data_IF_812985195491
#
_entry.id   IF_812985195491
#
_cell.length_a   1.000
_cell.length_b   1.000
_cell.length_c   1.000
_cell.angle_alpha   90.00
_cell.angle_beta   90.00
_cell.angle_gamma   90.00
#
_symmetry.space_group_name_H-M   'P 1'
#
loop_
_entity.id
_entity.type
_entity.pdbx_description
1 polymer ?
#
# COMPACT_ATOMS: atom_id res chain seq x y z
N UNK A 1 8.33 -6.91 14.00
CA UNK A 1 8.93 -6.10 13.07
C UNK A 1 8.73 -7.60 12.06
N UNK A 2 8.15 -7.45 10.91
CA UNK A 2 8.11 -9.10 10.08
C UNK A 2 8.01 -8.16 8.72
N UNK A 3 8.79 -8.93 8.34
CA UNK A 3 8.78 -8.70 6.46
C UNK A 3 7.66 -9.26 5.65
N UNK A 4 7.41 -8.77 4.91
CA UNK A 4 5.72 -9.20 3.96
C UNK A 4 6.31 -8.67 2.22
N UNK A 5 5.90 -9.27 1.87
CA UNK A 5 6.12 -9.73 -0.03
C UNK A 5 5.17 -8.74 -0.46
N UNK A 6 5.28 -7.93 -1.24
CA UNK A 6 4.45 -7.15 -1.76
C UNK A 6 3.19 -8.05 -2.90
N UNK A 7 2.10 -8.17 -2.99
CA UNK A 7 1.01 -7.88 -3.99
C UNK A 7 1.09 -7.94 -5.13
N UNK A 8 1.80 -6.60 -5.99
CA UNK A 8 1.81 -5.83 -6.74
C UNK A 8 2.95 -5.97 -7.59
N UNK A 9 4.21 -6.19 -6.65
CA UNK A 9 5.82 -5.95 -7.39
C UNK A 9 6.73 -7.56 -6.88
N UNK A 10 5.99 -8.40 -5.96
CA UNK A 10 6.63 -9.40 -5.40
C UNK A 10 8.17 -8.98 -4.15
N UNK A 11 8.08 -7.08 -4.20
CA UNK A 11 9.51 -7.25 -3.13
C UNK A 11 8.67 -7.47 -1.83
N UNK A 12 10.33 -7.89 -1.02
CA UNK A 12 10.05 -7.83 0.30
C UNK A 12 10.31 -6.13 0.54
N UNK A 13 9.25 -6.05 1.76
CA UNK A 13 9.34 -4.97 2.39
C UNK A 13 9.06 -4.71 3.87
N UNK A 14 9.57 -4.16 4.79
CA UNK A 14 9.21 -4.04 6.63
C UNK A 14 7.94 -3.71 6.24
N UNK A 15 7.17 -4.80 7.00
CA UNK A 15 5.72 -4.66 7.53
C UNK A 15 5.66 -4.25 9.03
N UNK A 16 5.61 -2.95 9.89
CA UNK A 16 5.69 -2.53 11.30
C UNK A 16 4.04 -2.66 11.40
N UNK A 17 2.67 -3.14 11.17
CA UNK A 17 1.42 -2.80 11.27
C UNK A 17 1.90 -3.82 12.56
N UNK A 18 2.59 -4.52 12.86
CA UNK A 18 2.44 -4.86 14.68
C UNK A 18 3.32 -4.11 15.28
N UNK A 19 4.01 -3.06 14.81
CA UNK A 19 4.70 -2.02 15.77
C UNK A 19 4.35 -0.83 15.55
N UNK A 20 4.26 0.20 16.87
CA UNK A 20 3.80 1.15 16.89
C UNK A 20 4.24 1.91 15.98
N UNK A 21 3.61 2.78 15.49
CA UNK A 21 4.50 3.22 13.82
C UNK A 21 4.47 2.66 12.00
N UNK A 22 3.99 2.78 12.20
CA UNK A 22 4.11 1.97 10.38
C UNK A 22 4.23 2.91 9.24
N UNK A 23 5.12 2.98 8.49
CA UNK A 23 5.93 3.93 7.65
C UNK A 23 4.18 4.41 6.79
N UNK A 24 2.93 2.56 6.64
CA UNK A 24 2.12 3.29 5.94
C UNK A 24 1.01 3.95 6.32
N UNK A 25 1.21 4.24 7.73
CA UNK A 25 0.10 5.47 8.32
C UNK A 25 0.84 6.72 7.94
N UNK A 26 1.98 6.96 7.65
CA UNK A 26 2.36 8.63 7.06
C UNK A 26 1.92 8.36 5.32
N UNK A 27 1.46 7.76 5.16
CA UNK A 27 0.74 7.41 3.55
C UNK A 27 -0.53 8.50 3.61
N UNK A 28 -1.17 9.37 2.80
CA UNK A 28 -2.13 10.07 3.07
C UNK A 28 -3.24 9.21 1.49
N UNK A 29 -3.78 8.13 1.71
CA UNK A 29 -4.76 7.66 0.79
C UNK A 29 -6.38 7.97 0.99
N UNK A 30 -6.56 8.57 -0.25
CA UNK A 30 -8.25 8.70 0.17
C UNK A 30 -8.77 7.41 0.07
N UNK A 31 -10.27 7.73 0.61
CA UNK A 31 -11.18 6.42 0.50
C UNK A 31 -11.14 5.64 -0.71
N UNK A 32 -11.61 6.10 -1.63
CA UNK A 32 -11.67 5.61 -2.76
C UNK A 32 -9.93 4.57 -3.01
N UNK A 33 -9.11 4.86 -2.95
CA UNK A 33 -7.88 4.35 -3.19
C UNK A 33 -8.05 3.36 -2.47
N UNK A 34 -8.31 3.42 -0.81
CA UNK A 34 -8.35 2.54 -0.20
C UNK A 34 -9.14 0.89 -0.51
N UNK A 35 -10.44 1.31 -1.07
CA UNK A 35 -11.54 0.67 -1.49
C UNK A 35 -10.63 -0.05 -2.54
N UNK A 36 -10.61 0.46 -3.42
CA UNK A 36 -9.48 -0.19 -5.19
C UNK A 36 -8.58 -0.93 -4.24
N UNK A 37 -7.62 -0.61 -3.46
CA UNK A 37 -6.31 -1.30 -2.72
C UNK A 37 -7.47 -3.03 -2.28
N UNK A 38 -8.00 -2.77 -1.52
CA UNK A 38 -8.72 -3.82 -0.78
C UNK A 38 -9.53 -4.47 -1.57
N UNK A 39 -9.90 -4.54 -2.70
CA UNK A 39 -10.78 -4.95 -3.99
C UNK A 39 -9.77 -5.54 -4.90
N UNK A 40 -8.70 -5.12 -4.86
CA UNK A 40 -7.31 -5.35 -6.01
C UNK A 40 -6.57 -6.06 -5.41
N UNK A 41 -5.98 -5.77 -4.23
CA UNK A 41 -4.73 -6.81 -3.53
C UNK A 41 -5.58 -7.46 -2.29
N UNK A 42 -5.10 -8.79 -2.19
CA UNK A 42 -5.62 -9.59 -0.85
C UNK A 42 -4.20 -9.48 0.18
N UNK A 43 -3.17 -8.86 -0.22
CA UNK A 43 -2.17 -8.95 0.95
C UNK A 43 -1.59 -7.32 0.75
N UNK A 44 -0.63 -7.26 1.52
CA UNK A 44 -0.21 -5.39 2.20
C UNK A 44 0.91 -5.07 0.95
N UNK A 45 0.93 -3.55 0.22
CA UNK A 45 1.60 -3.07 -0.77
C UNK A 45 3.05 -2.87 -0.20
N UNK A 46 4.10 -2.69 -0.36
CA UNK A 46 5.11 -2.10 -0.55
C UNK A 46 4.72 -0.37 -0.32
N UNK A 47 5.93 0.48 0.44
CA UNK A 47 5.88 1.87 0.32
C UNK A 47 6.08 2.48 -1.40
N UNK A 48 6.85 1.42 -2.03
CA UNK A 48 6.96 2.10 -3.71
C UNK A 48 5.76 2.35 -4.13
N UNK A 49 5.19 0.49 -4.30
CA UNK A 49 3.54 0.66 -4.70
C UNK A 49 2.13 1.17 -3.88
N UNK A 50 2.47 1.91 -2.80
CA UNK A 50 1.60 2.35 -1.87
C UNK A 50 1.83 3.95 -2.31
N UNK A 51 2.99 4.48 -2.50
CA UNK A 51 2.75 6.12 -3.32
C UNK A 51 2.67 6.03 -4.77
N UNK A 52 2.29 5.09 -5.36
CA UNK A 52 1.18 5.34 -6.99
C UNK A 52 -0.22 5.86 -6.14
N UNK A 53 -0.81 5.17 -5.10
CA UNK A 53 -2.03 5.36 -4.77
C UNK A 53 -2.42 6.59 -3.54
N UNK A 54 -1.17 7.45 -3.28
CA UNK A 54 -1.21 8.55 -3.04
C UNK A 54 -1.78 9.54 -3.55
N UNK A 55 -2.56 10.61 -2.81
CA UNK A 55 -3.25 11.48 -3.75
C UNK A 55 -2.52 12.29 -4.38
N UNK A 56 -2.35 11.35 -5.79
CA UNK A 56 -2.18 11.79 -7.29
C UNK A 56 -2.99 11.04 -8.48
N UNK A 57 -4.26 11.84 -9.09
CA UNK A 57 -5.27 11.79 -9.73
C UNK A 57 -4.40 10.79 -10.92
N UNK A 58 -4.63 9.69 -10.66
CA UNK A 58 -3.47 8.95 -11.85
C UNK A 58 -3.62 7.39 -11.56
N UNK A 59 -4.65 6.49 -11.84
CA UNK A 59 -4.61 5.84 -12.88
C UNK A 59 -5.74 4.86 -13.47
N UNK A 60 -6.57 6.67 -14.41
CA UNK A 60 -8.02 5.95 -15.18
C UNK A 60 -7.33 4.65 -16.23
N UNK A 61 -7.56 3.56 -15.54
CA UNK A 61 -7.64 2.38 -16.53
C UNK A 61 -8.49 2.02 -16.79
N UNK A 62 -8.74 2.50 -18.29
CA UNK A 62 -9.17 2.48 -19.49
C UNK A 62 -10.94 2.07 -19.46
#
# INVERSE_FOLDING_TARGET
MSYKKCSRCDKEFECRADSHGCWCEQYTLSAEALQQLRSSFSDCLCPDCLTAYQALPADSQQ
#
